data_IF_550492302952
#
_entry.id   IF_550492302952
#
_cell.length_a   1.000
_cell.length_b   1.000
_cell.length_c   1.000
_cell.angle_alpha   90.00
_cell.angle_beta   90.00
_cell.angle_gamma   90.00
#
_symmetry.space_group_name_H-M   'P 1'
#
loop_
_entity.id
_entity.type
_entity.pdbx_description
1 polymer ?
#
# COMPACT_ATOMS: atom_id res chain seq x y z
N UNK A 1 24.54 -2.09 -12.63
CA UNK A 1 24.17 -0.63 -11.92
C UNK A 1 25.08 -0.83 -10.74
N UNK A 2 25.91 -1.72 -9.61
CA UNK A 2 27.12 -1.53 -8.89
C UNK A 2 28.02 -0.36 -8.79
N UNK A 3 28.88 -0.70 -10.79
CA UNK A 3 30.10 -0.23 -11.40
C UNK A 3 29.24 1.38 -11.68
N UNK A 4 28.16 1.78 -12.27
CA UNK A 4 27.46 2.61 -12.43
C UNK A 4 27.65 3.55 -11.15
N UNK A 5 27.22 2.37 -9.56
CA UNK A 5 27.08 3.77 -8.93
C UNK A 5 28.40 3.92 -8.65
N UNK A 6 29.31 3.19 -8.35
CA UNK A 6 30.69 3.44 -7.92
C UNK A 6 31.32 4.83 -8.73
N UNK A 7 31.03 4.67 -10.23
CA UNK A 7 31.41 5.77 -11.02
C UNK A 7 31.11 7.37 -10.66
N UNK A 8 29.49 6.57 -9.89
CA UNK A 8 28.99 8.18 -9.69
C UNK A 8 29.20 8.66 -8.28
N UNK A 9 30.42 8.19 -7.41
CA UNK A 9 31.10 7.92 -6.07
C UNK A 9 29.65 8.00 -4.83
N UNK A 10 28.89 6.82 -5.29
CA UNK A 10 27.59 6.63 -4.56
C UNK A 10 28.29 5.89 -3.53
N UNK A 11 27.53 5.91 -2.25
CA UNK A 11 27.59 5.39 -1.54
C UNK A 11 27.37 3.57 -1.64
N UNK A 12 28.11 2.60 -1.50
CA UNK A 12 27.57 1.17 -2.12
C UNK A 12 28.10 0.10 -1.16
N UNK A 13 27.45 -0.71 -0.67
CA UNK A 13 26.78 -1.97 -0.09
C UNK A 13 26.89 -2.77 -0.72
N UNK A 14 28.18 -4.40 -1.57
CA UNK A 14 27.91 -4.84 -2.16
C UNK A 14 28.21 -6.04 -1.50
N UNK A 15 27.07 -7.49 -1.93
CA UNK A 15 27.36 -8.61 -1.38
C UNK A 15 27.79 -9.61 -2.52
N UNK A 16 28.89 -10.19 -2.21
CA UNK A 16 29.42 -10.77 -3.42
C UNK A 16 29.38 -12.57 -2.71
N UNK A 17 29.02 -13.23 -3.91
CA UNK A 17 28.77 -14.33 -3.51
C UNK A 17 30.20 -15.47 -4.06
N UNK A 18 30.35 -16.38 -4.85
CA UNK A 18 31.71 -17.12 -5.10
C UNK A 18 32.20 -16.11 -6.34
N UNK A 19 32.33 -14.82 -6.52
CA UNK A 19 32.87 -14.45 -7.45
C UNK A 19 33.96 -14.00 -7.37
N UNK A 20 34.98 -14.01 -8.23
CA UNK A 20 36.57 -13.17 -7.75
C UNK A 20 36.31 -11.84 -7.55
N UNK A 21 37.18 -11.37 -6.32
CA UNK A 21 37.02 -9.72 -6.04
C UNK A 21 38.33 -8.80 -7.26
N UNK A 22 39.29 -9.59 -7.16
CA UNK A 22 39.72 -9.12 -7.78
C UNK A 22 39.94 -8.38 -9.20
N UNK A 23 38.29 -9.23 -10.04
CA UNK A 23 37.60 -9.00 -11.12
C UNK A 23 36.47 -8.79 -11.05
N UNK A 24 36.09 -8.23 -10.36
CA UNK A 24 34.20 -7.99 -10.56
C UNK A 24 34.14 -6.71 -9.46
N UNK A 25 35.42 -6.89 -8.12
CA UNK A 25 35.02 -5.08 -7.27
C UNK A 25 34.69 -4.07 -8.70
N UNK A 26 33.45 -3.25 -7.76
CA UNK A 26 33.86 -1.83 -8.28
C UNK A 26 35.23 -0.99 -8.08
N UNK A 27 35.19 -0.38 -8.78
CA UNK A 27 36.49 1.15 -8.80
C UNK A 27 36.26 1.91 -8.19
N UNK A 28 37.09 2.09 -6.99
CA UNK A 28 36.55 3.49 -6.09
C UNK A 28 37.70 4.65 -7.02
N UNK A 29 36.41 5.89 -7.98
CA UNK A 29 37.19 7.07 -7.95
C UNK A 29 37.96 7.84 -6.95
N UNK A 30 37.64 7.93 -5.77
CA UNK A 30 38.21 8.75 -5.06
C UNK A 30 39.36 8.06 -4.53
N UNK A 31 39.91 6.79 -4.10
CA UNK A 31 40.90 5.89 -3.97
C UNK A 31 41.57 6.05 -4.92
N UNK A 32 41.45 5.65 -6.64
CA UNK A 32 41.99 4.90 -7.56
C UNK A 32 42.10 3.63 -7.32
N UNK A 33 41.49 2.55 -7.09
CA UNK A 33 41.35 1.71 -6.41
C UNK A 33 40.23 0.55 -6.67
N UNK A 34 40.14 -0.30 -6.50
CA UNK A 34 39.46 -1.86 -6.32
C UNK A 34 40.21 -3.14 -5.64
N UNK A 35 38.96 -4.01 -5.12
CA UNK A 35 39.58 -4.96 -4.29
C UNK A 35 40.95 -6.11 -4.45
N UNK A 36 41.42 -5.20 -4.02
CA UNK A 36 42.93 -6.71 -4.37
C UNK A 36 43.09 -8.18 -3.45
N UNK A 37 42.23 -8.51 -2.82
CA UNK A 37 41.63 -9.71 -2.12
C UNK A 37 40.69 -10.14 -2.29
N UNK A 38 40.26 -11.47 -1.59
CA UNK A 38 39.36 -11.86 -1.36
C UNK A 38 38.98 -11.77 0.35
N UNK A 39 38.19 -10.87 1.11
CA UNK A 39 38.12 -11.08 2.38
C UNK A 39 36.35 -10.80 2.73
N UNK A 40 36.35 -11.24 3.75
CA UNK A 40 34.62 -11.26 4.19
C UNK A 40 34.35 -10.25 4.28
N UNK A 41 34.80 -9.28 4.91
CA UNK A 41 34.28 -8.00 5.07
C UNK A 41 35.21 -6.79 4.46
N UNK A 42 35.20 -5.82 3.47
CA UNK A 42 36.87 -4.97 3.67
C UNK A 42 35.66 -3.37 3.01
N UNK A 43 36.60 -2.58 2.92
CA UNK A 43 35.71 -1.33 2.90
C UNK A 43 36.94 -0.44 2.08
N UNK A 44 36.86 0.21 0.56
CA UNK A 44 37.52 1.34 0.54
C UNK A 44 36.84 2.13 -0.29
N UNK A 45 37.48 3.10 0.18
CA UNK A 45 36.39 5.04 -0.09
C UNK A 45 34.96 4.94 0.26
N UNK A 46 33.98 5.28 -1.45
CA UNK A 46 32.40 4.98 -1.09
C UNK A 46 32.09 3.44 -1.31
N UNK A 47 32.91 2.44 -0.80
CA UNK A 47 32.80 0.84 -0.96
C UNK A 47 32.93 0.06 0.05
N UNK A 48 31.65 -0.68 0.46
CA UNK A 48 31.88 -1.35 1.43
C UNK A 48 31.62 -2.76 0.65
N UNK A 49 32.35 -4.37 0.84
CA UNK A 49 32.14 -5.17 -0.19
C UNK A 49 31.82 -6.17 1.46
N UNK A 50 30.71 -7.11 1.27
CA UNK A 50 30.65 -8.41 1.90
C UNK A 50 30.43 -9.46 0.97
N UNK A 51 31.42 -10.53 1.37
CA UNK A 51 31.84 -11.76 1.27
C UNK A 51 31.97 -12.98 2.28
N UNK A 52 31.70 -14.33 1.97
CA UNK A 52 31.58 -15.23 2.81
C UNK A 52 32.98 -15.58 3.65
N UNK A 53 33.35 -15.79 4.75
CA UNK A 53 34.86 -16.19 5.19
C UNK A 53 34.63 -18.07 4.92
N UNK A 54 34.78 -18.60 3.88
CA UNK A 54 34.51 -19.64 3.30
C UNK A 54 36.22 -20.60 1.96
N UNK A 55 36.72 -21.39 3.12
CA UNK A 55 38.16 -21.81 2.47
C UNK A 55 37.94 -21.74 0.65
N UNK A 56 36.32 -22.31 0.00
CA UNK A 56 36.05 -22.14 -1.20
C UNK A 56 35.72 -20.99 -2.07
N UNK A 57 35.58 -20.00 -1.57
CA UNK A 57 35.62 -18.55 -2.02
C UNK A 57 37.02 -17.96 -2.29
N UNK A 58 36.96 -17.68 -3.42
CA UNK A 58 36.42 -17.39 -4.40
C UNK A 58 36.08 -18.54 -5.68
N UNK A 59 35.68 -19.50 -5.38
CA UNK A 59 35.66 -20.46 -6.55
C UNK A 59 35.07 -20.43 -7.86
N UNK A 60 34.52 -19.54 -8.17
CA UNK A 60 33.18 -18.69 -9.87
C UNK A 60 32.24 -19.99 -9.59
N UNK A 61 31.75 -21.24 -8.81
CA UNK A 61 30.85 -21.73 -9.59
C UNK A 61 29.48 -20.95 -9.13
N UNK A 62 28.41 -21.56 -10.16
CA UNK A 62 27.29 -21.06 -10.26
C UNK A 62 26.10 -22.00 -8.99
N UNK A 63 26.94 -22.45 -8.13
CA UNK A 63 26.31 -22.71 -7.19
C UNK A 63 26.99 -23.58 -6.72
N UNK A 64 26.82 -24.49 -5.52
CA UNK A 64 27.65 -25.39 -4.60
C UNK A 64 27.21 -26.69 -4.71
N UNK A 65 26.11 -26.59 -5.44
CA UNK A 65 25.37 -28.31 -5.58
C UNK A 65 25.09 -28.58 -6.76
N UNK A 66 26.03 -28.86 -7.67
CA UNK A 66 25.93 -28.77 -9.30
C UNK A 66 24.23 -28.70 -9.64
N UNK A 67 23.12 -29.09 -9.14
CA UNK A 67 21.88 -29.04 -9.39
C UNK A 67 20.98 -28.00 -9.02
N UNK A 68 20.58 -27.33 -8.26
CA UNK A 68 19.76 -26.92 -7.59
C UNK A 68 20.35 -25.12 -7.32
N UNK A 69 21.42 -24.79 -7.81
CA UNK A 69 22.01 -23.11 -7.97
C UNK A 69 22.04 -22.73 -6.70
N UNK A 70 21.96 -23.51 -5.39
CA UNK A 70 22.51 -22.60 -3.89
C UNK A 70 23.87 -22.36 -3.97
N UNK A 71 24.02 -21.34 -3.16
CA UNK A 71 25.42 -21.05 -2.85
C UNK A 71 25.61 -20.76 -1.32
N UNK A 72 26.52 -21.55 -1.30
CA UNK A 72 26.45 -21.68 1.00
C UNK A 72 27.34 -20.34 1.39
N UNK A 73 28.18 -19.87 0.39
CA UNK A 73 28.84 -18.62 0.30
C UNK A 73 27.79 -17.09 0.63
N UNK A 74 26.69 -17.18 0.25
CA UNK A 74 25.78 -16.61 -0.05
C UNK A 74 24.90 -16.52 1.40
N UNK A 75 24.36 -17.79 1.36
CA UNK A 75 23.83 -18.20 2.88
C UNK A 75 24.40 -18.09 4.16
N UNK A 76 25.89 -17.83 3.76
CA UNK A 76 26.52 -17.72 5.42
C UNK A 76 27.15 -15.74 5.33
N UNK A 77 26.88 -14.94 4.54
CA UNK A 77 26.66 -13.80 4.80
C UNK A 77 25.59 -13.54 5.50
N UNK A 78 25.56 -13.47 7.17
CA UNK A 78 25.07 -12.78 8.27
C UNK A 78 24.16 -11.04 7.60
N UNK A 79 23.00 -11.36 7.49
CA UNK A 79 22.26 -9.78 7.23
C UNK A 79 22.06 -8.93 8.44
N UNK A 80 22.50 -9.93 9.72
CA UNK A 80 22.75 -8.50 11.23
C UNK A 80 23.88 -8.14 10.91
N UNK A 81 25.47 -8.66 10.25
CA UNK A 81 26.47 -7.92 9.90
C UNK A 81 26.71 -6.97 8.84
N UNK A 82 25.86 -6.59 7.73
CA UNK A 82 25.33 -5.83 6.64
C UNK A 82 25.04 -4.76 7.31
N UNK A 83 23.77 -5.39 8.21
CA UNK A 83 23.08 -4.32 8.73
C UNK A 83 23.60 -3.06 9.80
N UNK A 84 24.73 -4.15 10.45
CA UNK A 84 25.35 -3.42 11.66
C UNK A 84 26.48 -1.92 10.35
N UNK A 85 27.00 -2.66 8.97
CA UNK A 85 27.83 -1.90 8.82
C UNK A 85 27.23 -0.36 8.25
N UNK A 86 25.82 -1.15 7.35
CA UNK A 86 25.24 -0.16 6.86
C UNK A 86 24.83 1.41 8.18
N UNK A 87 24.46 0.61 9.42
CA UNK A 87 23.75 1.75 10.17
C UNK A 87 25.04 1.86 11.15
N UNK A 88 25.86 1.81 10.71
CA UNK A 88 27.47 2.42 11.29
C UNK A 88 27.67 3.83 10.08
N UNK A 89 27.48 2.93 9.09
CA UNK A 89 27.87 4.47 8.05
C UNK A 89 26.93 5.43 8.21
N UNK A 90 25.52 5.21 8.39
CA UNK A 90 24.38 5.88 8.33
C UNK A 90 24.34 6.84 9.78
N UNK A 91 24.89 6.94 11.29
CA UNK A 91 25.49 7.08 11.94
C UNK A 91 26.54 8.18 11.40
N UNK A 92 27.59 7.96 11.11
CA UNK A 92 29.14 8.69 11.09
C UNK A 92 28.55 9.58 9.78
N UNK A 93 28.18 9.53 8.75
CA UNK A 93 27.35 10.62 7.92
C UNK A 93 26.73 11.25 8.67
N UNK A 94 26.17 11.51 9.52
CA UNK A 94 25.29 12.49 10.33
C UNK A 94 26.06 13.54 11.63
N UNK A 95 27.40 13.11 11.24
CA UNK A 95 28.75 13.48 12.48
C UNK A 95 29.54 14.63 11.40
N UNK A 96 29.37 14.44 10.36
CA UNK A 96 30.35 15.54 9.20
C UNK A 96 29.92 16.39 8.63
N UNK A 97 28.29 16.40 9.12
CA UNK A 97 27.53 17.90 8.41
C UNK A 97 27.44 18.27 10.07
N UNK A 98 28.68 19.44 10.46
CA UNK A 98 27.80 20.44 11.54
C UNK A 98 27.78 21.70 10.47
N UNK A 99 26.28 21.65 10.15
CA UNK A 99 25.65 22.72 10.21
C UNK A 99 24.74 22.31 11.40
N UNK A 100 24.45 23.45 12.50
CA UNK A 100 23.45 22.87 13.43
C UNK A 100 22.10 23.13 12.77
N UNK A 101 21.37 21.69 12.08
CA UNK A 101 20.23 21.23 12.56
C UNK A 101 19.41 21.30 14.29
N UNK A 102 18.96 22.52 14.22
CA UNK A 102 17.73 21.98 15.08
C UNK A 102 17.64 20.55 14.93
N UNK A 103 17.79 19.54 16.08
CA UNK A 103 17.47 18.35 16.30
C UNK A 103 15.91 18.06 16.08
N UNK A 104 15.12 18.11 14.86
CA UNK A 104 14.12 17.84 14.96
C UNK A 104 13.69 16.65 15.16
N UNK A 105 13.03 16.33 16.32
CA UNK A 105 12.86 14.91 16.61
C UNK A 105 12.95 13.60 15.26
N UNK A 106 13.19 13.35 15.14
CA UNK A 106 13.91 11.71 14.10
C UNK A 106 12.49 11.28 14.29
N UNK A 107 11.44 11.59 13.34
CA UNK A 107 10.20 11.13 12.92
C UNK A 107 10.60 9.87 12.27
N UNK A 108 10.09 8.55 13.18
CA UNK A 108 10.03 7.55 12.59
C UNK A 108 9.09 7.35 11.57
N UNK A 109 8.70 6.53 10.37
CA UNK A 109 7.74 6.79 9.56
C UNK A 109 6.47 6.22 10.33
N UNK A 110 5.75 6.17 10.19
CA UNK A 110 4.60 5.75 10.87
C UNK A 110 3.74 4.90 10.01
N UNK A 111 3.03 4.06 10.14
CA UNK A 111 2.03 3.25 9.33
C UNK A 111 0.85 2.65 10.04
N UNK A 112 0.02 3.30 8.93
CA UNK A 112 -1.57 3.08 9.71
C UNK A 112 -2.51 2.63 8.47
N UNK A 113 -3.29 1.58 8.97
CA UNK A 113 -4.28 0.67 8.55
C UNK A 113 -6.05 1.95 8.77
N UNK A 114 -6.12 1.99 7.49
CA UNK A 114 -7.53 2.84 7.84
C UNK A 114 -8.79 2.37 7.00
N UNK A 115 -9.98 2.13 8.02
CA UNK A 115 -10.99 2.16 7.34
C UNK A 115 -12.32 3.55 7.53
N UNK A 116 -13.01 3.32 6.62
CA UNK A 116 -13.91 4.61 7.27
C UNK A 116 -15.21 4.08 6.81
N UNK A 117 -16.07 4.17 7.52
CA UNK A 117 -17.45 3.21 8.21
C UNK A 117 -18.16 4.40 8.62
N UNK A 118 -19.37 4.46 7.94
CA UNK A 118 -20.86 5.25 8.21
C UNK A 118 -22.27 4.68 7.79
N UNK A 119 -23.39 5.09 8.37
CA UNK A 119 -24.43 4.82 8.47
C UNK A 119 -24.76 3.55 9.18
N UNK A 120 -26.45 3.04 8.67
CA UNK A 120 -27.06 2.09 9.46
C UNK A 120 -26.39 0.90 9.79
N UNK A 121 -26.11 0.80 8.18
CA UNK A 121 -26.11 -0.63 7.77
C UNK A 121 -25.23 -1.41 8.30
N UNK A 122 -25.38 -2.22 9.51
CA UNK A 122 -24.52 -3.75 10.41
C UNK A 122 -23.43 -4.23 9.39
N UNK A 123 -24.05 -4.48 8.32
CA UNK A 123 -22.83 -5.36 7.05
C UNK A 123 -21.73 -4.56 7.13
N UNK A 124 -22.07 -3.25 7.10
CA UNK A 124 -20.38 -2.64 6.95
C UNK A 124 -19.76 -2.49 8.13
N UNK A 125 -20.26 -2.72 8.98
CA UNK A 125 -18.95 -2.99 10.29
C UNK A 125 -18.63 -4.07 10.72
N UNK A 126 -19.48 -5.47 10.24
CA UNK A 126 -19.26 -6.34 10.50
C UNK A 126 -17.90 -6.53 9.49
N UNK A 127 -17.91 -6.01 7.85
CA UNK A 127 -16.84 -6.17 7.00
C UNK A 127 -15.45 -5.35 7.41
N UNK A 128 -15.96 -4.58 8.05
CA UNK A 128 -14.81 -3.83 8.61
C UNK A 128 -13.84 -4.50 9.56
N UNK A 129 -14.72 -4.80 10.42
CA UNK A 129 -14.22 -5.56 12.02
C UNK A 129 -13.73 -6.69 10.99
N UNK A 130 -14.54 -7.82 10.40
CA UNK A 130 -13.97 -9.02 9.99
C UNK A 130 -12.40 -8.68 8.89
N UNK A 131 -12.27 -7.51 8.48
CA UNK A 131 -11.26 -7.28 7.70
C UNK A 131 -10.16 -6.51 8.70
N UNK A 132 -9.95 -6.18 9.77
CA UNK A 132 -9.46 -6.00 10.62
C UNK A 132 -9.22 -7.35 11.59
N UNK A 133 -9.80 -8.29 11.52
CA UNK A 133 -9.35 -9.69 12.04
C UNK A 133 -8.72 -10.22 11.30
N UNK A 134 -8.76 -10.22 10.28
CA UNK A 134 -7.80 -10.99 9.38
C UNK A 134 -6.67 -10.44 8.80
N UNK A 135 -6.63 -9.06 9.04
CA UNK A 135 -5.38 -8.77 9.02
C UNK A 135 -4.56 -8.46 10.51
N UNK A 136 -5.22 -8.44 11.42
CA UNK A 136 -4.43 -8.90 12.44
C UNK A 136 -3.38 -10.30 12.80
N UNK A 137 -3.90 -10.90 11.96
CA UNK A 137 -3.42 -12.27 12.14
C UNK A 137 -2.31 -12.23 11.43
N UNK A 138 -1.91 -11.45 10.22
CA UNK A 138 -0.30 -11.32 9.84
C UNK A 138 0.53 -9.96 10.36
N UNK A 139 0.20 -9.82 11.25
CA UNK A 139 0.57 -8.93 12.43
C UNK A 139 1.85 -9.44 13.09
N UNK A 140 3.08 -9.12 13.20
CA UNK A 140 3.94 -9.32 14.10
C UNK A 140 3.59 -8.79 15.24
N UNK A 141 4.23 -9.04 17.02
CA UNK A 141 4.67 -8.38 18.15
C UNK A 141 5.42 -6.70 17.85
N UNK A 142 5.79 -7.11 17.25
CA UNK A 142 6.74 -6.24 16.66
C UNK A 142 6.71 -4.97 15.48
N UNK A 143 5.47 -5.30 14.72
CA UNK A 143 4.82 -4.76 13.39
C UNK A 143 4.44 -3.42 14.12
N UNK A 144 4.78 -2.19 14.01
CA UNK A 144 4.10 -0.66 14.50
C UNK A 144 3.27 -0.54 13.21
N UNK A 145 1.77 -0.66 13.31
CA UNK A 145 1.09 -0.52 12.28
C UNK A 145 -0.24 -0.15 13.22
N UNK A 146 -0.37 1.19 13.51
CA UNK A 146 -1.98 1.69 13.81
C UNK A 146 -3.14 1.59 12.99
N UNK A 147 -3.88 0.42 13.44
CA UNK A 147 -5.12 0.73 12.68
C UNK A 147 -6.05 1.89 13.50
N UNK A 148 -6.50 2.56 12.31
CA UNK A 148 -7.95 3.38 12.38
C UNK A 148 -8.97 3.39 11.88
N UNK A 149 -10.16 3.56 12.53
CA UNK A 149 -11.50 3.50 11.80
C UNK A 149 -11.99 5.31 11.74
N UNK A 150 -12.45 5.68 10.76
CA UNK A 150 -13.10 6.87 11.14
C UNK A 150 -14.97 6.41 10.67
N UNK A 151 -15.42 6.97 11.79
CA UNK A 151 -17.33 6.38 11.93
C UNK A 151 -18.10 7.36 12.27
N UNK A 152 -18.84 7.31 12.27
CA UNK A 152 -19.96 8.15 12.83
C UNK A 152 -20.75 7.36 13.35
N UNK A 153 -20.52 5.99 14.13
CA UNK A 153 -20.95 5.17 14.87
C UNK A 153 -19.67 4.04 15.83
N UNK A 154 -18.78 5.32 16.94
CA UNK A 154 -17.74 4.28 17.38
C UNK A 154 -17.92 3.48 18.48
N UNK A 155 -19.10 2.88 18.53
CA UNK A 155 -19.83 2.01 19.96
C UNK A 155 -19.69 1.05 18.85
N UNK A 156 -19.61 1.04 17.25
CA UNK A 156 -19.32 -0.55 16.87
C UNK A 156 -18.04 -1.19 16.95
N UNK A 157 -17.09 0.08 17.39
CA UNK A 157 -15.92 -0.58 17.44
C UNK A 157 -15.11 -0.81 18.04
N UNK A 158 -15.23 -0.25 19.59
CA UNK A 158 -15.18 -0.06 20.85
C UNK A 158 -14.43 -1.24 21.86
N UNK A 159 -14.88 -2.39 21.63
CA UNK A 159 -14.14 -3.87 21.63
C UNK A 159 -13.40 -4.70 21.01
N UNK A 160 -12.73 -3.54 19.96
CA UNK A 160 -11.41 -3.73 19.23
C UNK A 160 -10.48 -2.39 19.88
N UNK A 161 -9.36 -3.63 19.65
CA UNK A 161 -7.64 -2.18 19.60
C UNK A 161 -7.56 -1.46 18.48
N UNK A 162 -8.51 -0.68 18.06
CA UNK A 162 -8.72 -0.12 16.88
C UNK A 162 -8.84 1.54 17.46
N UNK A 163 -8.17 2.46 16.88
CA UNK A 163 -8.13 4.20 16.93
C UNK A 163 -9.17 4.55 16.67
N UNK A 164 -10.34 5.18 17.18
CA UNK A 164 -11.29 5.29 16.61
C UNK A 164 -11.86 7.03 16.49
N UNK A 165 -11.67 7.65 15.76
CA UNK A 165 -11.90 8.88 14.80
C UNK A 165 -13.00 9.46 14.73
N UNK A 166 -13.95 9.61 15.38
CA UNK A 166 -15.63 10.28 15.21
C UNK A 166 -15.50 11.25 14.09
N UNK A 167 -16.85 10.79 13.21
CA UNK A 167 -17.34 11.75 11.76
C UNK A 167 -18.69 12.28 12.96
N UNK A 168 -18.56 13.39 12.44
CA UNK A 168 -19.88 13.90 12.94
C UNK A 168 -21.37 13.87 11.80
N UNK A 169 -21.87 14.14 12.13
CA UNK A 169 -23.34 14.56 11.57
C UNK A 169 -23.45 15.59 10.34
N UNK A 170 -22.38 16.55 10.75
CA UNK A 170 -22.31 18.02 9.57
C UNK A 170 -21.27 17.56 8.89
N UNK A 171 -20.20 16.84 9.22
CA UNK A 171 -18.92 16.17 8.18
C UNK A 171 -19.47 15.47 7.41
N UNK A 172 -20.66 14.02 7.69
CA UNK A 172 -20.94 13.63 6.71
C UNK A 172 -21.68 13.95 5.84
N UNK A 173 -22.81 15.06 6.07
CA UNK A 173 -23.50 15.66 5.44
C UNK A 173 -22.74 16.76 3.96
N UNK A 174 -22.13 17.73 4.87
CA UNK A 174 -21.16 18.23 3.80
C UNK A 174 -20.53 17.40 2.86
N UNK A 175 -19.51 16.29 3.48
CA UNK A 175 -18.98 15.20 2.71
C UNK A 175 -19.89 14.54 1.79
N UNK A 176 -21.04 14.25 1.88
CA UNK A 176 -21.90 13.76 0.79
C UNK A 176 -22.74 14.39 0.34
N UNK A 177 -22.31 15.93 0.22
CA UNK A 177 -23.34 16.37 -0.62
C UNK A 177 -24.83 16.60 -0.26
N UNK A 178 -25.38 16.38 1.42
CA UNK A 178 -26.34 16.14 2.27
C UNK A 178 -26.78 14.51 1.13
N UNK A 179 -25.85 13.66 0.93
CA UNK A 179 -26.72 12.33 0.67
C UNK A 179 -27.02 12.24 -0.92
N UNK A 180 -26.09 13.29 -1.61
CA UNK A 180 -26.50 13.23 -3.37
C UNK A 180 -25.30 12.37 -3.71
N UNK A 181 -23.94 12.50 -3.22
CA UNK A 181 -22.95 11.44 -3.34
C UNK A 181 -22.23 10.98 -2.29
N UNK A 182 -22.01 10.25 -1.79
CA UNK A 182 -21.50 9.78 -0.10
C UNK A 182 -20.27 9.19 -0.93
N UNK A 183 -19.80 8.83 -2.09
CA UNK A 183 -18.21 8.09 -2.16
C UNK A 183 -17.14 9.49 -2.09
N UNK A 184 -17.84 10.57 -1.39
CA UNK A 184 -16.97 11.83 -1.35
C UNK A 184 -16.33 11.62 0.14
N UNK A 185 -16.68 10.88 0.79
CA UNK A 185 -16.90 10.73 2.17
C UNK A 185 -15.56 10.41 2.07
N UNK A 186 -14.70 8.85 1.16
CA UNK A 186 -13.88 7.98 1.52
C UNK A 186 -12.44 9.69 1.25
N UNK A 187 -12.52 10.80 0.01
CA UNK A 187 -11.49 10.95 -0.42
C UNK A 187 -11.40 12.40 1.10
N UNK A 188 -12.59 12.71 1.71
CA UNK A 188 -12.21 13.95 2.57
C UNK A 188 -12.13 13.10 3.66
N UNK A 189 -12.29 11.39 4.32
CA UNK A 189 -12.60 11.25 5.55
C UNK A 189 -10.77 10.73 5.69
N UNK A 190 -9.85 9.83 3.60
CA UNK A 190 -8.53 10.41 4.08
C UNK A 190 -8.07 11.73 4.53
N UNK A 191 -8.36 12.72 4.35
CA UNK A 191 -7.25 14.27 4.23
C UNK A 191 -8.13 14.02 5.85
N UNK A 192 -9.24 14.11 6.12
CA UNK A 192 -9.40 14.75 7.63
C UNK A 192 -8.77 13.84 8.72
N UNK A 193 -8.60 12.25 8.32
CA UNK A 193 -7.46 11.56 9.22
C UNK A 193 -6.03 11.94 9.37
N UNK A 194 -5.51 11.92 8.06
CA UNK A 194 -4.35 12.74 7.60
C UNK A 194 -3.40 13.99 8.61
N UNK A 195 -4.89 15.29 8.62
CA UNK A 195 -5.20 16.46 9.43
C UNK A 195 -5.01 15.97 11.04
N UNK A 196 -6.34 15.53 11.28
CA UNK A 196 -6.59 15.21 12.88
C UNK A 196 -5.16 14.69 13.57
N UNK A 197 -4.57 13.44 13.06
CA UNK A 197 -3.34 12.82 13.69
C UNK A 197 -2.40 13.56 13.33
N UNK A 198 -2.21 14.13 12.82
CA UNK A 198 -1.02 15.55 12.47
C UNK A 198 0.17 14.61 11.87
N UNK A 199 -0.50 13.67 10.81
CA UNK A 199 0.61 12.45 10.18
C UNK A 199 1.79 13.42 9.68
N UNK A 200 3.00 12.97 10.02
CA UNK A 200 4.42 13.93 9.34
C UNK A 200 4.53 13.46 7.72
N UNK A 201 5.13 14.12 6.78
CA UNK A 201 5.14 13.49 5.19
C UNK A 201 5.40 12.31 4.89
N UNK A 202 6.22 11.45 6.05
CA UNK A 202 6.58 10.27 5.58
C UNK A 202 5.70 8.94 5.81
N UNK A 203 5.09 9.37 6.88
CA UNK A 203 3.87 8.16 7.11
C UNK A 203 3.10 7.76 6.44
N UNK A 204 2.43 6.91 6.19
CA UNK A 204 1.66 5.91 5.02
C UNK A 204 0.78 5.25 6.26
N UNK A 205 -0.43 5.83 4.90
CA UNK A 205 -1.68 5.48 5.32
C UNK A 205 -2.12 4.02 4.14
N UNK A 206 -2.80 3.31 4.21
CA UNK A 206 -3.58 1.93 3.72
C UNK A 206 -4.91 2.06 4.19
N UNK A 207 -5.67 2.57 3.05
CA UNK A 207 -7.15 2.74 3.27
C UNK A 207 -7.64 1.02 2.69
N UNK A 208 -8.47 0.78 2.97
CA UNK A 208 -9.42 -0.10 2.87
C UNK A 208 -11.20 -0.44 2.75
N UNK A 209 -11.81 -0.37 1.76
CA UNK A 209 -12.88 -0.83 2.14
C UNK A 209 -13.86 -1.62 2.56
N UNK A 210 -14.63 -1.64 3.03
CA UNK A 210 -14.90 -2.91 4.49
C UNK A 210 -15.64 -4.11 3.68
N UNK A 211 -15.47 -4.43 2.18
CA UNK A 211 -15.66 -5.64 1.94
C UNK A 211 -14.79 -6.46 1.23
N UNK A 212 -13.66 -6.04 2.46
CA UNK A 212 -12.06 -6.75 1.38
C UNK A 212 -11.78 -7.58 3.24
N UNK A 213 -11.05 -8.58 2.99
CA UNK A 213 -10.54 -9.12 3.63
C UNK A 213 -9.10 -9.91 3.56
N UNK A 214 -8.26 -10.24 4.37
CA UNK A 214 -6.53 -10.60 3.87
C UNK A 214 -6.55 -12.10 4.14
N UNK A 215 -6.13 -12.94 3.12
CA UNK A 215 -5.75 -14.35 3.21
C UNK A 215 -4.33 -14.73 2.71
N UNK A 216 -3.57 -13.26 3.06
CA UNK A 216 -2.38 -13.61 2.59
C UNK A 216 -1.57 -12.53 3.76
N UNK A 217 -0.62 -12.36 3.84
CA UNK A 217 -0.13 -10.92 4.66
C UNK A 217 -0.08 -9.58 4.02
N UNK A 218 -0.93 -8.46 4.16
CA UNK A 218 -0.62 -7.11 3.38
C UNK A 218 0.67 -6.68 3.74
N UNK A 219 1.41 -6.84 4.69
CA UNK A 219 2.73 -6.03 4.90
C UNK A 219 3.42 -5.39 3.80
N UNK A 220 3.23 -6.10 2.95
CA UNK A 220 4.14 -5.34 2.06
C UNK A 220 3.69 -4.55 1.50
N UNK A 221 2.48 -4.53 1.20
CA UNK A 221 1.52 -3.34 0.42
C UNK A 221 2.51 -2.02 1.36
N UNK A 222 2.54 -2.21 2.38
CA UNK A 222 3.55 -0.88 3.06
C UNK A 222 4.54 0.00 2.04
N UNK A 223 5.56 -1.70 1.57
CA UNK A 223 6.21 -1.29 1.16
C UNK A 223 6.67 -0.47 -0.28
N UNK A 224 5.33 -0.66 -1.01
CA UNK A 224 4.70 -0.53 -2.16
C UNK A 224 4.30 1.70 -2.24
N UNK A 225 4.28 1.76 -1.02
CA UNK A 225 3.82 3.42 -0.60
C UNK A 225 5.36 4.11 -0.55
N UNK A 226 5.16 5.24 -1.34
CA UNK A 226 6.67 5.58 -1.40
C UNK A 226 6.23 7.30 -1.32
N UNK A 227 7.04 8.14 -0.99
CA UNK A 227 6.89 9.62 -1.04
C UNK A 227 6.58 10.18 -2.48
N UNK A 228 6.65 9.02 -3.54
CA UNK A 228 6.33 9.72 -5.07
C UNK A 228 5.51 8.53 -5.76
N UNK A 229 5.05 7.37 -4.89
CA UNK A 229 4.62 6.88 -5.80
C UNK A 229 3.14 5.62 -4.55
N UNK A 230 1.49 6.16 -5.48
CA UNK A 230 0.66 5.48 -4.86
C UNK A 230 0.81 4.02 -4.75
N UNK A 231 -0.47 3.98 -3.83
CA UNK A 231 -0.90 2.37 -4.49
C UNK A 231 -2.38 1.99 -4.52
N UNK A 232 -2.50 1.21 -5.29
CA UNK A 232 -4.52 1.34 -5.73
C UNK A 232 -4.51 -0.07 -6.09
N UNK A 233 -5.99 -0.74 -6.05
CA UNK A 233 -6.13 -1.78 -5.96
C UNK A 233 -5.73 -2.37 -7.45
N UNK A 234 -6.29 -1.49 -8.45
CA UNK A 234 -6.15 -2.37 -9.57
C UNK A 234 -6.37 -1.08 -10.97
N UNK A 235 -5.41 -1.39 -11.85
CA UNK A 235 -5.99 -0.40 -12.78
C UNK A 235 -6.75 -1.09 -14.00
N UNK A 236 -8.32 -0.41 -14.38
CA UNK A 236 -9.21 -0.29 -14.34
C UNK A 236 -9.57 -0.48 -16.30
N UNK A 237 -8.49 0.11 -16.39
CA UNK A 237 -8.08 0.63 -17.88
C UNK A 237 -8.44 2.07 -18.46
N UNK A 238 -7.78 2.58 -19.31
CA UNK A 238 -7.77 3.86 -20.09
C UNK A 238 -9.40 4.35 -20.64
N UNK A 239 -9.85 5.19 -20.12
CA UNK A 239 -11.18 6.02 -20.28
C UNK A 239 -11.67 5.91 -22.15
N UNK A 240 -10.56 6.28 -22.98
CA UNK A 240 -11.17 5.91 -24.07
C UNK A 240 -11.57 4.15 -24.59
N UNK A 241 -10.43 3.85 -23.88
CA UNK A 241 -10.89 2.33 -24.52
C UNK A 241 -11.58 1.08 -23.84
N UNK A 242 -12.42 1.89 -22.51
CA UNK A 242 -13.56 1.05 -22.01
C UNK A 242 -15.00 1.44 -22.39
N UNK A 243 -15.66 0.56 -22.86
CA UNK A 243 -17.31 1.54 -23.00
C UNK A 243 -17.54 1.78 -21.86
N UNK A 244 -17.31 1.27 -20.86
CA UNK A 244 -18.02 1.32 -19.16
C UNK A 244 -17.66 3.13 -19.00
N UNK A 245 -17.01 3.26 -19.63
CA UNK A 245 -15.84 4.90 -19.04
C UNK A 245 -16.26 5.45 -20.16
N UNK A 246 -17.25 5.50 -21.45
CA UNK A 246 -17.34 6.41 -22.75
C UNK A 246 -18.64 7.45 -22.12
N UNK A 247 -19.04 7.52 -20.88
CA UNK A 247 -19.88 8.58 -19.97
C UNK A 247 -18.80 9.69 -20.27
N UNK A 248 -17.40 9.31 -19.52
CA UNK A 248 -16.22 10.09 -19.04
C UNK A 248 -16.17 11.03 -20.56
N UNK A 249 -15.72 10.39 -21.74
CA UNK A 249 -15.25 10.75 -22.97
C UNK A 249 -16.47 11.39 -23.74
N UNK A 250 -17.63 11.55 -23.61
CA UNK A 250 -18.92 12.21 -23.77
C UNK A 250 -19.03 13.33 -23.12
N UNK A 251 -18.71 13.31 -22.18
CA UNK A 251 -19.13 14.85 -21.01
C UNK A 251 -17.90 15.79 -21.00
N UNK A 252 -16.83 15.24 -21.07
CA UNK A 252 -15.09 15.62 -20.72
C UNK A 252 -14.08 15.82 -21.79
N UNK A 253 -14.37 14.98 -22.89
CA UNK A 253 -13.27 15.42 -24.08
C UNK A 253 -13.54 16.48 -25.00
N UNK A 254 -12.47 17.32 -25.05
CA UNK A 254 -12.01 19.03 -25.27
C UNK A 254 -12.35 19.41 -24.29
N UNK A 255 -13.06 19.35 -22.99
CA UNK A 255 -13.27 20.40 -22.11
C UNK A 255 -12.15 20.85 -21.46
N UNK A 256 -12.20 22.58 -21.01
CA UNK A 256 -10.73 22.54 -19.88
C UNK A 256 -12.04 22.84 -18.85
N UNK A 257 -10.94 22.25 -17.66
CA UNK A 257 -11.84 22.34 -16.48
C UNK A 257 -11.08 23.04 -15.67
N UNK A 258 -11.78 24.01 -15.10
CA UNK A 258 -10.43 25.17 -13.65
C UNK A 258 -10.55 24.24 -12.44
N UNK A 259 -9.66 24.48 -12.19
CA UNK A 259 -9.40 23.89 -10.45
C UNK A 259 -8.44 25.12 -9.68
N UNK A 260 -8.98 25.64 -9.26
CA UNK A 260 -8.20 27.39 -8.45
C UNK A 260 -7.30 27.53 -9.88
N UNK A 261 -6.01 27.75 -9.63
CA UNK A 261 -5.10 28.55 -10.33
C UNK A 261 -4.38 27.47 -11.79
N UNK A 262 -5.04 26.00 -11.72
CA UNK A 262 -4.42 24.83 -12.75
C UNK A 262 -5.68 24.52 -13.29
N UNK A 263 -5.51 23.45 -14.51
CA UNK A 263 -6.69 23.26 -15.23
C UNK A 263 -6.36 21.62 -15.28
N UNK A 264 -8.18 20.76 -15.68
CA UNK A 264 -7.81 19.53 -16.19
C UNK A 264 -8.12 19.66 -17.53
N UNK A 265 -7.76 18.89 -18.22
CA UNK A 265 -8.27 18.43 -19.72
C UNK A 265 -8.21 16.72 -19.63
N UNK A 266 -9.10 15.98 -20.18
CA UNK A 266 -9.30 14.43 -20.43
C UNK A 266 -8.28 14.18 -21.27
N UNK A 267 -7.24 13.66 -20.84
CA UNK A 267 -6.07 12.78 -21.60
C UNK A 267 -6.13 11.22 -22.09
N UNK A 268 -5.85 10.65 -22.92
CA UNK A 268 -5.74 9.73 -23.67
C UNK A 268 -5.01 8.98 -22.97
N UNK A 269 -4.54 8.83 -21.98
CA UNK A 269 -3.66 8.28 -20.88
C UNK A 269 -4.30 8.17 -19.53
N UNK A 270 -5.69 8.82 -19.64
CA UNK A 270 -6.31 9.38 -18.48
C UNK A 270 -6.96 7.28 -17.96
N UNK A 271 -6.71 7.07 -17.02
CA UNK A 271 -7.11 5.54 -16.58
C UNK A 271 -7.67 5.83 -15.68
N UNK A 272 -8.76 5.05 -14.98
CA UNK A 272 -9.51 4.47 -13.90
C UNK A 272 -8.71 3.72 -13.31
N UNK A 273 -8.46 4.13 -11.93
CA UNK A 273 -7.90 2.80 -10.60
C UNK A 273 -8.82 2.86 -9.70
N UNK A 274 -9.00 1.79 -9.29
CA UNK A 274 -9.97 1.01 -8.85
C UNK A 274 -9.20 1.37 -7.23
N UNK A 275 -10.79 2.40 -6.09
CA UNK A 275 -9.74 3.18 -4.91
C UNK A 275 -10.43 1.80 -3.83
N UNK A 276 -11.01 0.80 -4.03
CA UNK A 276 -11.06 -0.61 -2.68
C UNK A 276 -10.12 -0.38 -1.82
N UNK A 277 -8.91 -0.10 -2.64
CA UNK A 277 -7.73 -0.27 -1.60
C UNK A 277 -6.62 1.38 -2.17
N UNK A 278 -6.39 2.26 -1.37
CA UNK A 278 -5.79 3.15 -1.31
C UNK A 278 -4.65 3.66 -0.31
N UNK A 279 -3.24 3.00 -1.38
CA UNK A 279 -1.67 3.49 -0.03
C UNK A 279 -1.35 5.10 -0.50
N UNK A 280 -1.32 5.67 0.14
CA UNK A 280 -0.93 6.80 0.03
C UNK A 280 0.30 7.35 1.16
N UNK A 281 1.64 7.99 0.96
CA UNK A 281 2.65 8.84 1.86
C UNK A 281 1.60 10.08 2.49
N UNK A 282 1.51 10.52 3.32
CA UNK A 282 0.96 12.02 3.88
C UNK A 282 1.67 12.83 3.22
N UNK A 283 2.49 13.24 2.27
CA UNK A 283 3.04 13.94 1.44
C UNK A 283 1.90 14.36 0.19
N UNK A 284 1.47 13.27 0.00
CA UNK A 284 0.03 13.42 -1.21
C UNK A 284 -0.94 14.50 -0.78
N UNK A 285 -0.77 14.66 0.43
CA UNK A 285 -2.17 15.28 1.35
C UNK A 285 -3.06 16.62 0.59
N UNK A 286 -2.36 17.39 -0.43
CA UNK A 286 -2.48 18.31 -1.37
C UNK A 286 -3.38 17.58 -2.56
N UNK A 287 -3.33 16.72 -3.04
CA UNK A 287 -3.61 16.34 -4.28
C UNK A 287 -5.28 15.38 -3.51
N UNK A 288 -5.48 14.98 -2.54
CA UNK A 288 -6.92 14.79 -1.93
C UNK A 288 -7.86 15.96 -1.89
N UNK A 289 -6.89 17.54 -1.31
CA UNK A 289 -8.08 19.02 -1.78
C UNK A 289 -7.84 18.80 -3.35
N UNK A 290 -6.93 18.51 -3.84
CA UNK A 290 -7.23 19.15 -5.89
C UNK A 290 -8.17 17.71 -6.02
N UNK A 291 -8.21 16.48 -5.73
CA UNK A 291 -9.17 15.32 -6.22
C UNK A 291 -10.59 16.04 -6.06
N UNK A 292 -10.64 16.48 -4.91
CA UNK A 292 -12.27 16.72 -3.72
C UNK A 292 -12.91 17.98 -4.99
N UNK A 293 -12.13 19.17 -5.31
CA UNK A 293 -12.43 19.63 -6.09
C UNK A 293 -12.58 19.22 -7.65
N UNK A 294 -12.05 18.51 -7.86
CA UNK A 294 -11.93 17.91 -9.26
C UNK A 294 -13.10 17.06 -9.32
N UNK A 295 -13.24 16.49 -7.68
CA UNK A 295 -14.71 15.61 -7.94
C UNK A 295 -16.32 16.30 -8.28
N UNK A 296 -16.09 17.48 -7.72
CA UNK A 296 -17.30 18.18 -7.32
C UNK A 296 -17.77 18.77 -8.70
N UNK A 297 -16.31 18.90 -10.01
CA UNK A 297 -16.53 19.50 -11.16
C UNK A 297 -17.15 18.57 -11.94
N UNK A 298 -16.86 16.93 -11.77
CA UNK A 298 -17.26 16.03 -12.20
C UNK A 298 -18.53 16.09 -12.16
N UNK A 299 -18.76 15.74 -10.89
CA UNK A 299 -20.17 15.90 -10.32
C UNK A 299 -21.72 16.39 -11.11
N UNK A 300 -20.99 17.54 -11.12
CA UNK A 300 -21.65 18.54 -12.44
C UNK A 300 -22.09 18.27 -13.77
N UNK A 301 -20.71 17.37 -14.22
CA UNK A 301 -21.04 17.27 -15.76
C UNK A 301 -21.30 15.98 -16.06
N UNK A 302 -20.93 14.87 -15.20
CA UNK A 302 -20.97 13.22 -15.25
C UNK A 302 -21.84 12.31 -14.75
N UNK A 303 -22.80 11.97 -14.92
CA UNK A 303 -23.60 11.27 -14.46
C UNK A 303 -22.87 9.49 -14.14
N UNK A 304 -22.35 9.31 -12.86
CA UNK A 304 -21.75 8.26 -12.82
C UNK A 304 -20.93 7.97 -11.07
N UNK A 305 -21.21 7.03 -11.01
CA UNK A 305 -20.83 6.71 -9.65
C UNK A 305 -19.32 6.10 -8.84
N UNK A 306 -18.75 6.61 -10.65
CA UNK A 306 -17.08 5.94 -10.42
C UNK A 306 -16.11 7.27 -10.37
N UNK A 307 -16.72 8.48 -9.99
CA UNK A 307 -16.17 9.51 -9.94
C UNK A 307 -15.11 9.95 -8.91
N UNK A 308 -15.43 9.55 -7.66
CA UNK A 308 -14.49 9.30 -6.76
C UNK A 308 -12.76 8.59 -6.89
N UNK A 309 -13.29 7.38 -7.72
CA UNK A 309 -11.45 6.53 -7.83
C UNK A 309 -11.17 7.24 -9.29
N UNK A 310 -12.02 8.26 -9.84
CA UNK A 310 -11.27 8.55 -11.41
C UNK A 310 -10.74 9.37 -11.30
N UNK A 311 -11.25 11.01 -10.15
CA UNK A 311 -10.79 11.77 -9.70
C UNK A 311 -9.39 12.05 -8.90
N UNK A 312 -9.72 11.04 -8.07
CA UNK A 312 -8.54 10.57 -7.03
C UNK A 312 -7.59 10.14 -7.89
N UNK A 313 -7.72 9.39 -9.00
CA UNK A 313 -6.84 9.01 -9.37
C UNK A 313 -6.00 9.83 -10.78
N UNK A 314 -6.59 10.45 -11.04
CA UNK A 314 -6.39 11.74 -11.93
C UNK A 314 -5.27 12.93 -11.39
N UNK A 315 -5.75 13.05 -9.88
CA UNK A 315 -4.91 13.76 -9.22
C UNK A 315 -3.33 13.50 -9.00
N UNK A 316 -3.44 12.27 -8.39
CA UNK A 316 -2.42 11.61 -8.09
C UNK A 316 -1.46 11.46 -9.10
N UNK A 317 -2.02 10.85 -10.42
CA UNK A 317 -1.37 10.92 -11.43
C UNK A 317 -0.73 12.31 -12.07
N UNK A 318 -0.76 13.21 -11.91
CA UNK A 318 -0.04 14.53 -12.17
C UNK A 318 1.28 14.18 -11.66
N UNK A 319 1.14 14.06 -10.17
CA UNK A 319 2.47 14.06 -9.66
C UNK A 319 3.39 13.08 -9.25
N UNK A 320 2.70 11.88 -9.03
CA UNK A 320 3.20 10.68 -8.65
C UNK A 320 2.39 9.47 -9.30
N UNK A 321 3.53 8.16 -9.45
CA UNK A 321 3.26 7.25 -9.82
C UNK A 321 2.20 5.87 -9.09
N UNK A 322 1.30 5.64 -9.90
CA UNK A 322 0.32 4.16 -9.01
C UNK A 322 1.15 2.81 -9.52
N UNK A 323 0.57 2.37 -8.45
CA UNK A 323 1.22 0.79 -8.85
C UNK A 323 -0.11 0.32 -8.30
N UNK A 324 -0.16 -1.27 -8.82
CA UNK A 324 -0.83 -2.40 -8.38
C UNK A 324 -1.05 -2.77 -6.95
N UNK A 325 -1.59 -3.09 -5.91
CA UNK A 325 -1.78 -4.04 -5.17
C UNK A 325 -3.03 -5.14 -4.99
N UNK A 326 -3.79 -5.46 -5.42
CA UNK A 326 -4.85 -6.97 -5.42
C UNK A 326 -4.37 -8.14 -5.43
N UNK A 327 -3.23 -8.28 -5.80
CA UNK A 327 -2.88 -9.93 -5.24
C UNK A 327 -2.85 -9.83 -3.68
N UNK A 328 -2.76 -8.91 -2.82
CA UNK A 328 -2.59 -9.20 -1.08
C UNK A 328 -4.04 -9.21 -0.45
N UNK A 329 -5.37 -9.10 -1.10
CA UNK A 329 -6.62 -8.91 -0.93
C UNK A 329 -7.59 -9.29 -1.70
N UNK A 330 -8.59 -9.91 -0.82
CA UNK A 330 -9.83 -10.70 -1.56
C UNK A 330 -11.51 -9.64 -1.19
N UNK A 331 -12.00 -10.13 -2.23
CA UNK A 331 -12.98 -8.61 -2.80
C UNK A 331 -14.05 -9.79 -2.74
N UNK A 332 -15.31 -9.23 -1.76
CA UNK A 332 -16.82 -9.39 -2.06
C UNK A 332 -17.92 -8.42 -2.30
N UNK A 333 -17.12 -7.66 -3.38
CA UNK A 333 -17.89 -6.25 -4.02
C UNK A 333 -19.20 -6.20 -4.96
N UNK A 334 -19.40 -7.80 -5.40
CA UNK A 334 -19.81 -8.03 -6.23
C UNK A 334 -21.42 -8.49 -5.12
N UNK A 335 -22.88 -8.09 -6.20
CA UNK A 335 -24.05 -8.09 -5.33
C UNK A 335 -24.18 -9.69 -4.70
N UNK A 336 -23.70 -10.64 -5.76
CA UNK A 336 -24.10 -11.91 -5.07
C UNK A 336 -23.23 -12.20 -3.90
N UNK A 337 -21.48 -11.48 -4.23
CA UNK A 337 -20.79 -11.84 -3.33
C UNK A 337 -21.24 -11.99 -1.48
N UNK A 338 -21.39 -10.26 -1.87
CA UNK A 338 -21.60 -9.56 -0.75
C UNK A 338 -22.76 -10.51 -0.17
N UNK A 339 -23.72 -10.27 -1.03
CA UNK A 339 -25.24 -11.59 -0.11
C UNK A 339 -24.49 -12.80 0.94
N UNK A 340 -23.87 -13.10 0.07
CA UNK A 340 -23.15 -14.67 0.84
C UNK A 340 -22.01 -14.01 1.77
N UNK A 341 -21.40 -13.28 1.65
CA UNK A 341 -20.29 -12.52 2.80
C UNK A 341 -21.53 -12.46 3.67
N UNK A 342 -22.73 -11.68 3.59
CA UNK A 342 -22.84 -10.87 4.57
C UNK A 342 -23.40 -11.82 5.33
N UNK A 343 -24.01 -13.29 4.78
CA UNK A 343 -24.90 -14.00 5.80
C UNK A 343 -24.05 -14.80 6.54
N UNK A 344 -22.75 -14.70 6.35
CA UNK A 344 -21.10 -15.90 6.85
C UNK A 344 -21.04 -15.19 7.84
N UNK A 345 -20.78 -13.42 7.46
CA UNK A 345 -20.38 -12.52 8.73
C UNK A 345 -21.42 -12.48 10.04
N UNK A 346 -22.26 -12.13 9.22
CA UNK A 346 -23.44 -11.97 10.31
C UNK A 346 -22.94 -13.13 11.43
N UNK A 347 -23.43 -14.75 10.92
CA UNK A 347 -23.09 -15.82 11.65
C UNK A 347 -22.14 -15.91 12.57
N UNK A 348 -20.99 -15.34 11.63
CA UNK A 348 -19.83 -15.01 12.58
C UNK A 348 -19.57 -14.82 13.74
N UNK A 349 -20.31 -13.35 13.39
CA UNK A 349 -20.51 -12.30 14.67
C UNK A 349 -21.13 -12.93 15.87
N UNK A 350 -22.20 -13.45 15.02
CA UNK A 350 -23.67 -13.98 16.60
C UNK A 350 -23.02 -14.73 17.18
N UNK A 351 -22.33 -15.92 16.49
CA UNK A 351 -22.03 -17.11 17.27
C UNK A 351 -20.32 -16.71 18.23
N UNK A 352 -19.58 -15.27 17.89
CA UNK A 352 -18.28 -15.18 18.65
C UNK A 352 -18.44 -14.37 19.24
N UNK A 353 -19.48 -13.49 18.96
CA UNK A 353 -19.74 -11.90 19.66
C UNK A 353 -18.86 -12.29 21.31
N UNK A 354 -18.74 -13.33 22.33
CA UNK A 354 -18.34 -13.49 23.70
C UNK A 354 -17.01 -14.27 23.74
N UNK A 355 -16.70 -14.60 22.52
CA UNK A 355 -15.03 -14.27 22.21
C UNK A 355 -13.82 -13.31 22.78
N UNK A 356 -13.19 -13.53 23.32
CA UNK A 356 -11.80 -12.49 23.23
C UNK A 356 -11.46 -12.37 21.45
N UNK A 357 -11.05 -10.63 21.68
CA UNK A 357 -10.18 -10.65 20.37
C UNK A 357 -9.27 -11.52 19.37
N UNK A 358 -8.60 -11.97 20.94
CA UNK A 358 -7.90 -12.94 19.85
C UNK A 358 -8.29 -13.98 19.34
N UNK A 359 -8.77 -14.58 19.87
CA UNK A 359 -9.59 -16.31 19.67
C UNK A 359 -10.63 -15.70 18.36
N UNK A 360 -11.23 -14.33 18.10
CA UNK A 360 -12.03 -14.41 17.13
C UNK A 360 -10.83 -13.74 15.87
N UNK A 361 -9.65 -13.17 15.78
CA UNK A 361 -8.85 -13.46 15.05
C UNK A 361 -8.43 -14.94 14.63
N UNK A 362 -8.25 -15.55 15.33
CA UNK A 362 -7.51 -17.15 15.43
C UNK A 362 -8.80 -17.58 14.85
N UNK A 363 -10.33 -17.59 14.73
CA UNK A 363 -11.08 -17.98 14.11
C UNK A 363 -11.90 -17.42 12.69
N UNK A 364 -11.53 -16.24 12.49
CA UNK A 364 -11.81 -15.55 11.26
C UNK A 364 -10.67 -15.98 10.03
N UNK A 365 -9.73 -16.59 10.61
CA UNK A 365 -8.82 -17.13 9.11
C UNK A 365 -9.54 -18.52 8.45
N UNK A 366 -10.57 -18.97 9.49
CA UNK A 366 -10.78 -20.50 8.84
C UNK A 366 -11.84 -19.83 8.08
N UNK A 367 -12.54 -18.93 8.17
CA UNK A 367 -13.96 -18.65 7.65
C UNK A 367 -13.94 -18.40 5.98
N UNK A 368 -14.59 -19.24 4.97
CA UNK A 368 -14.17 -19.41 3.77
C UNK A 368 -15.87 -18.55 3.23
N UNK A 369 -15.53 -17.25 2.73
CA UNK A 369 -16.27 -16.08 2.28
C UNK A 369 -16.63 -16.76 1.01
N UNK A 370 -15.72 -17.57 0.03
CA UNK A 370 -16.09 -17.94 -1.10
C UNK A 370 -17.17 -19.39 -1.18
N UNK A 371 -18.35 -18.63 -2.58
CA UNK A 371 -18.74 -18.85 -2.45
C UNK A 371 -18.82 -20.40 -3.16
N UNK A 372 -19.14 -21.57 -2.77
CA UNK A 372 -19.04 -22.99 -2.94
C UNK A 372 -19.32 -23.38 -4.81
N UNK A 373 -18.43 -23.92 -5.06
CA UNK A 373 -18.48 -24.16 -6.81
C UNK A 373 -19.46 -24.74 -6.96
N UNK A 374 -20.13 -25.83 -6.62
CA UNK A 374 -21.77 -26.36 -7.13
C UNK A 374 -22.48 -25.30 -6.89
N UNK A 375 -22.80 -24.11 -6.34
CA UNK A 375 -23.61 -23.21 -5.75
C UNK A 375 -23.65 -22.59 -7.53
N UNK A 376 -22.19 -21.97 -7.41
CA UNK A 376 -21.97 -21.24 -8.98
C UNK A 376 -21.87 -22.04 -10.22
N UNK A 377 -22.11 -23.08 -10.40
CA UNK A 377 -22.82 -24.17 -11.47
C UNK A 377 -23.80 -23.90 -11.61
N UNK A 378 -24.69 -24.18 -10.27
CA UNK A 378 -26.15 -24.88 -10.44
C UNK A 378 -26.68 -22.80 -10.92
N UNK A 379 -26.29 -22.07 -10.61
CA UNK A 379 -26.75 -20.75 -11.22
C UNK A 379 -26.11 -20.84 -12.22
N UNK A 380 -25.30 -20.73 -13.01
CA UNK A 380 -25.18 -20.76 -14.35
C UNK A 380 -25.62 -21.72 -15.31
N UNK A 381 -25.50 -22.95 -14.67
CA UNK A 381 -26.35 -23.63 -15.70
C UNK A 381 -28.22 -23.16 -15.23
N UNK A 382 -28.90 -22.23 -14.52
CA UNK A 382 -30.01 -22.09 -14.49
C UNK A 382 -30.08 -20.47 -15.29
N UNK A 383 -29.24 -19.78 -15.66
CA UNK A 383 -29.14 -19.06 -16.55
C UNK A 383 -29.25 -19.36 -18.05
N UNK A 384 -28.38 -20.47 -18.30
CA UNK A 384 -28.53 -20.91 -19.82
C UNK A 384 -29.63 -21.50 -20.32
N UNK A 385 -30.41 -22.15 -19.02
CA UNK A 385 -31.93 -22.90 -19.54
C UNK A 385 -32.80 -21.30 -19.71
N UNK A 386 -32.58 -20.26 -18.97
CA UNK A 386 -33.66 -18.99 -19.11
C UNK A 386 -33.45 -17.88 -20.17
N UNK A 387 -32.47 -18.33 -20.73
CA UNK A 387 -32.00 -18.34 -22.33
C UNK A 387 -32.92 -18.57 -23.16
#
# INVERSE_FOLDING_TARGET
>A
NMHIAASQNKRIFAIFGPTNLKMWSPWSNQLKLSATQDKPIQSYGNITIFQADLPCVACGNAGCDDNHGRSNCLDNISPKVIFKEVEGWLKNEKSETNIPLEIENEHSEKKFLLYIIYGDDQAYYDGAIFSFLTFKNWMLDDDEIEVVVLTDNPEKFKDYPINILTMSNEQKNEWSLNGLYHFRIKNRGLAFVMDELKLHDLDKILFFDADTYFHKSPLPLFDLILPNQALFYLNEGLIYDRKRFFTYVENLDGKIIEIDDETYELSKKSALWGSLMVGISTKMRPSLDWADKLMLKFYELVPSHTIEPFALSESLLRKYKIVEGKNYVSLYSTSRKKEHAVKILSNFFEEKKMLSVDEQIRLAQKVKIKRPFFIVMKQRFLRLLNR
#
